data_IF_005197587315
#
_entry.id   IF_005197587315
#
_cell.length_a   1.000
_cell.length_b   1.000
_cell.length_c   1.000
_cell.angle_alpha   90.00
_cell.angle_beta   90.00
_cell.angle_gamma   90.00
#
_symmetry.space_group_name_H-M   'P 1'
#
loop_
_entity.id
_entity.type
_entity.pdbx_description
1 polymer ?
#
# COMPACT_ATOMS: atom_id res chain seq x y z
N UNK A 1 41.36 70.75 -6.61
CA UNK A 1 41.94 68.99 -6.13
C UNK A 1 40.52 67.72 -5.61
N UNK A 2 39.56 68.62 -5.14
CA UNK A 2 38.83 67.53 -4.65
C UNK A 2 37.56 66.74 -5.42
N UNK A 3 37.36 66.91 -6.55
CA UNK A 3 36.55 66.95 -7.33
C UNK A 3 36.91 65.25 -8.09
N UNK A 4 38.00 64.85 -7.86
CA UNK A 4 38.50 63.62 -9.12
C UNK A 4 38.54 62.22 -8.21
N UNK A 5 38.62 62.10 -6.29
CA UNK A 5 38.92 61.32 -5.37
C UNK A 5 36.87 60.60 -5.70
N UNK A 6 36.02 61.53 -6.25
CA UNK A 6 34.49 60.77 -6.12
C UNK A 6 34.52 60.38 -7.48
N UNK A 7 35.13 60.44 -8.38
CA UNK A 7 34.92 59.05 -10.10
C UNK A 7 35.61 58.07 -9.32
N UNK A 8 36.86 57.27 -9.12
CA UNK A 8 37.60 56.74 -8.09
C UNK A 8 36.81 55.31 -7.09
N UNK A 9 35.61 56.37 -6.26
CA UNK A 9 34.56 55.25 -5.82
C UNK A 9 33.74 54.93 -6.19
N UNK A 10 33.00 56.01 -6.94
CA UNK A 10 31.90 55.27 -7.58
C UNK A 10 32.11 54.52 -8.81
N UNK A 11 33.35 54.13 -9.53
CA UNK A 11 33.74 52.87 -10.32
C UNK A 11 33.97 51.88 -9.36
N UNK A 12 34.44 51.89 -8.56
CA UNK A 12 34.67 50.19 -7.57
C UNK A 12 33.20 50.19 -7.15
N UNK A 13 32.06 50.81 -6.79
CA UNK A 13 30.80 50.48 -6.62
C UNK A 13 30.30 49.69 -7.69
N UNK A 14 30.19 50.42 -8.68
CA UNK A 14 29.69 49.83 -9.57
C UNK A 14 30.12 48.00 -9.97
N UNK A 15 31.68 47.73 -10.61
CA UNK A 15 32.33 47.32 -10.42
C UNK A 15 32.11 45.68 -9.71
N UNK A 16 31.84 46.47 -8.17
CA UNK A 16 31.38 45.27 -7.10
C UNK A 16 29.65 44.58 -7.48
N UNK A 17 29.14 46.33 -7.58
CA UNK A 17 27.56 45.80 -8.02
C UNK A 17 27.03 44.61 -8.85
N UNK A 18 27.84 44.98 -10.11
CA UNK A 18 28.03 44.14 -11.21
C UNK A 18 28.18 42.50 -11.38
N UNK A 19 29.42 42.19 -9.94
CA UNK A 19 29.82 41.25 -9.82
C UNK A 19 28.90 40.22 -9.02
N UNK A 20 28.27 40.98 -8.08
CA UNK A 20 27.15 40.42 -7.04
C UNK A 20 25.97 40.21 -8.07
N UNK A 21 25.32 40.85 -8.84
CA UNK A 21 24.61 40.32 -10.04
C UNK A 21 24.85 39.17 -10.78
N UNK A 22 25.83 39.16 -11.07
CA UNK A 22 26.47 37.68 -11.72
C UNK A 22 26.16 36.58 -11.07
N UNK A 23 27.10 36.41 -9.94
CA UNK A 23 26.72 35.69 -8.96
C UNK A 23 25.50 35.33 -8.28
N UNK A 24 25.08 36.33 -8.05
CA UNK A 24 23.22 36.14 -7.90
C UNK A 24 22.49 34.99 -9.29
N UNK A 25 22.67 35.52 -10.48
CA UNK A 25 22.21 34.87 -10.97
C UNK A 25 22.67 33.37 -11.28
N UNK A 26 23.88 33.17 -11.20
CA UNK A 26 24.42 31.89 -11.56
C UNK A 26 24.33 30.91 -10.23
N UNK A 27 23.81 31.56 -9.20
CA UNK A 27 23.47 31.00 -7.82
C UNK A 27 21.56 30.19 -8.21
N UNK A 28 21.11 31.36 -8.57
CA UNK A 28 19.76 30.57 -9.05
C UNK A 28 19.54 29.77 -10.31
N UNK A 29 20.64 29.98 -11.17
CA UNK A 29 20.15 29.58 -12.37
C UNK A 29 20.99 28.01 -11.73
N UNK A 30 21.88 27.81 -10.98
CA UNK A 30 22.48 26.34 -10.79
C UNK A 30 22.01 25.63 -9.96
N UNK A 31 20.68 26.14 -9.16
CA UNK A 31 19.83 24.92 -8.90
C UNK A 31 18.63 24.50 -9.50
N UNK A 32 18.12 25.20 -10.95
CA UNK A 32 17.70 24.32 -11.84
C UNK A 32 18.54 23.14 -13.09
N UNK A 33 19.57 23.23 -12.93
CA UNK A 33 20.69 22.37 -13.07
C UNK A 33 21.04 21.09 -12.42
N UNK A 34 21.13 21.26 -11.29
CA UNK A 34 20.74 20.23 -9.75
C UNK A 34 19.61 18.67 -10.38
N UNK A 35 18.76 19.50 -10.55
CA UNK A 35 17.22 18.69 -10.69
C UNK A 35 16.79 17.88 -11.94
N UNK A 36 18.06 18.60 -13.14
CA UNK A 36 17.44 18.18 -14.69
C UNK A 36 17.73 17.01 -15.39
N UNK A 37 18.34 16.17 -14.74
CA UNK A 37 18.25 15.06 -15.76
C UNK A 37 17.87 13.56 -15.08
N UNK A 38 17.11 12.93 -14.01
CA UNK A 38 16.19 12.12 -13.69
C UNK A 38 14.66 12.40 -13.94
N UNK A 39 14.83 13.05 -14.11
CA UNK A 39 12.84 13.89 -14.38
C UNK A 39 12.48 13.64 -15.98
N UNK A 40 13.45 13.38 -16.74
CA UNK A 40 13.05 13.12 -18.25
C UNK A 40 13.11 11.66 -18.57
N UNK A 41 12.88 11.12 -18.12
CA UNK A 41 12.72 9.51 -18.34
C UNK A 41 11.55 8.84 -17.64
N UNK A 42 10.24 9.43 -16.99
CA UNK A 42 9.49 9.09 -16.28
C UNK A 42 8.68 9.46 -17.62
N UNK A 43 8.40 10.14 -18.25
CA UNK A 43 7.00 10.42 -19.36
C UNK A 43 7.00 9.60 -20.66
N UNK A 44 8.19 8.80 -20.80
CA UNK A 44 8.43 7.91 -22.00
C UNK A 44 7.73 6.50 -21.88
N UNK A 45 7.02 6.21 -20.75
CA UNK A 45 6.36 4.93 -20.06
C UNK A 45 5.21 4.84 -20.23
N UNK A 46 3.93 5.60 -20.50
CA UNK A 46 2.54 5.61 -20.22
C UNK A 46 1.83 5.35 -21.61
N UNK A 47 2.07 4.79 -22.88
CA UNK A 47 1.94 5.08 -23.74
C UNK A 47 2.21 3.75 -24.71
N UNK A 48 1.70 2.64 -23.88
CA UNK A 48 1.81 1.29 -24.60
C UNK A 48 1.66 0.25 -23.80
N UNK A 49 0.08 -0.02 -23.68
CA UNK A 49 -0.56 -1.02 -22.38
C UNK A 49 -1.96 -1.14 -22.65
N UNK A 50 -2.93 -0.42 -24.31
CA UNK A 50 -4.18 -0.38 -24.07
C UNK A 50 -4.68 -1.42 -25.56
N UNK A 51 -3.85 -1.98 -25.99
CA UNK A 51 -4.71 -3.43 -27.10
C UNK A 51 -4.78 -4.74 -26.24
N UNK A 52 -5.54 -5.26 -25.95
CA UNK A 52 -5.94 -6.81 -25.73
C UNK A 52 -6.92 -6.48 -25.36
N UNK A 53 -8.08 -6.47 -26.67
CA UNK A 53 -9.65 -6.46 -26.39
C UNK A 53 -9.81 -8.04 -27.23
N UNK A 54 -9.67 -9.04 -26.38
CA UNK A 54 -9.50 -11.06 -26.56
C UNK A 54 -11.49 -10.71 -25.84
N UNK A 55 -12.14 -10.20 -26.84
CA UNK A 55 -13.72 -10.90 -27.00
C UNK A 55 -13.46 -12.44 -26.81
N UNK A 56 -14.26 -13.08 -25.14
CA UNK A 56 -13.96 -14.50 -25.28
C UNK A 56 -15.32 -14.47 -24.25
N UNK A 57 -16.55 -14.70 -25.19
CA UNK A 57 -17.76 -14.74 -25.39
C UNK A 57 -18.02 -16.20 -25.94
N UNK A 58 -18.04 -17.06 -25.41
CA UNK A 58 -18.50 -18.48 -25.71
C UNK A 58 -19.63 -18.90 -24.61
N UNK A 59 -20.66 -19.00 -24.94
CA UNK A 59 -21.66 -19.89 -24.96
C UNK A 59 -22.06 -20.82 -23.30
N UNK A 60 -23.48 -20.84 -23.02
CA UNK A 60 -24.23 -22.05 -22.69
C UNK A 60 -24.43 -21.90 -21.23
N UNK A 61 -25.20 -21.21 -20.79
CA UNK A 61 -26.73 -22.04 -20.38
C UNK A 61 -27.92 -22.21 -20.60
N UNK A 62 -28.27 -23.03 -21.39
CA UNK A 62 -29.44 -23.44 -22.24
C UNK A 62 -30.54 -23.72 -20.99
N UNK A 63 -31.21 -23.01 -20.73
CA UNK A 63 -32.26 -23.20 -19.60
C UNK A 63 -33.24 -23.92 -20.78
N UNK A 64 -33.88 -25.14 -20.79
CA UNK A 64 -35.01 -25.49 -21.30
C UNK A 64 -36.21 -25.23 -20.71
N UNK A 65 -36.74 -24.26 -21.59
CA UNK A 65 -38.32 -23.87 -21.04
C UNK A 65 -39.04 -24.87 -21.69
N UNK A 66 -39.91 -25.51 -21.14
CA UNK A 66 -41.48 -25.77 -21.86
C UNK A 66 -42.05 -25.07 -22.71
N UNK A 67 -42.69 -25.46 -23.84
CA UNK A 67 -43.69 -24.56 -24.70
C UNK A 67 -44.81 -24.23 -24.60
N UNK A 68 -44.93 -23.86 -23.20
CA UNK A 68 -45.44 -22.76 -22.13
C UNK A 68 -45.42 -22.00 -21.16
N UNK A 69 -44.14 -21.91 -20.95
CA UNK A 69 -43.06 -20.77 -20.47
C UNK A 69 -43.62 -20.34 -19.20
N UNK A 70 -43.35 -21.97 -18.19
CA UNK A 70 -43.70 -21.67 -16.75
C UNK A 70 -41.70 -22.64 -16.24
N UNK A 71 -41.63 -21.54 -15.17
CA UNK A 71 -40.71 -22.01 -14.31
C UNK A 71 -41.09 -23.13 -13.45
N UNK A 72 -40.29 -23.87 -13.30
CA UNK A 72 -40.44 -25.24 -12.41
C UNK A 72 -39.76 -25.40 -11.25
N UNK A 73 -40.74 -24.43 -10.43
CA UNK A 73 -40.43 -24.54 -8.70
C UNK A 73 -41.29 -25.73 -8.29
N UNK A 74 -39.88 -26.91 -7.55
CA UNK A 74 -40.29 -28.08 -7.02
C UNK A 74 -40.68 -27.84 -5.66
N UNK A 75 -41.61 -28.14 -5.70
CA UNK A 75 -42.88 -28.75 -4.60
C UNK A 75 -42.37 -28.90 -3.37
N UNK A 76 -43.57 -28.50 -2.78
CA UNK A 76 -43.70 -28.56 -0.79
C UNK A 76 -44.18 -30.30 -0.69
N UNK A 77 -44.12 -30.90 0.44
CA UNK A 77 -44.62 -31.95 0.74
C UNK A 77 -45.05 -32.24 2.51
N UNK A 78 -46.17 -32.48 2.54
CA UNK A 78 -47.01 -32.25 4.07
C UNK A 78 -45.95 -33.41 5.37
N UNK A 79 -47.26 -32.37 6.80
CA UNK A 79 -47.50 -33.85 7.60
C UNK A 79 -47.15 -34.23 8.87
N UNK A 80 -47.54 -34.17 10.02
CA UNK A 80 -47.76 -35.00 11.20
C UNK A 80 -47.00 -34.96 11.80
N UNK A 81 -47.42 -34.95 12.99
CA UNK A 81 -47.30 -34.68 14.57
C UNK A 81 -46.58 -35.59 15.37
N UNK A 82 -46.61 -35.72 16.53
CA UNK A 82 -46.78 -36.56 18.09
C UNK A 82 -45.14 -37.16 18.43
N UNK A 83 -45.07 -36.46 19.67
CA UNK A 83 -44.01 -37.27 20.64
C UNK A 83 -43.36 -38.23 20.94
N UNK A 84 -42.19 -38.74 21.54
CA UNK A 84 -41.58 -39.41 22.43
C UNK A 84 -40.81 -40.42 22.03
N UNK A 85 -39.75 -40.05 22.62
CA UNK A 85 -38.87 -41.35 23.54
C UNK A 85 -37.69 -42.44 22.89
N UNK A 86 -36.55 -42.49 23.60
CA UNK A 86 -35.57 -43.53 23.46
C UNK A 86 -34.24 -43.10 22.92
N UNK A 87 -33.37 -43.35 23.61
CA UNK A 87 -31.66 -43.30 23.14
C UNK A 87 -31.83 -44.45 22.46
N UNK A 88 -30.33 -44.02 21.65
CA UNK A 88 -29.66 -44.84 20.81
C UNK A 88 -28.24 -44.99 20.43
N UNK A 89 -26.75 -45.25 20.48
CA UNK A 89 -25.81 -44.79 19.83
C UNK A 89 -25.76 -44.39 18.85
N UNK A 90 -25.91 -43.39 18.36
CA UNK A 90 -24.84 -43.12 16.71
C UNK A 90 -23.70 -43.02 17.35
N UNK A 91 -23.27 -44.02 16.57
CA UNK A 91 -21.24 -43.29 16.13
C UNK A 91 -21.43 -42.18 15.48
N UNK A 92 -20.99 -40.99 15.87
CA UNK A 92 -20.88 -39.80 15.31
C UNK A 92 -19.31 -39.90 14.63
N UNK A 93 -19.78 -40.19 13.30
CA UNK A 93 -19.36 -40.35 12.04
C UNK A 93 -19.32 -38.36 11.97
N UNK A 94 -18.05 -38.31 12.78
CA UNK A 94 -17.28 -37.47 12.25
C UNK A 94 -16.94 -37.32 11.23
N UNK A 95 -17.41 -36.97 10.34
CA UNK A 95 -17.09 -36.54 8.70
C UNK A 95 -16.35 -35.53 9.24
N UNK A 96 -14.39 -35.81 9.38
CA UNK A 96 -13.72 -35.05 9.37
C UNK A 96 -13.94 -34.37 8.06
N UNK A 97 -13.83 -32.76 8.01
CA UNK A 97 -13.93 -32.11 6.70
C UNK A 97 -12.05 -32.40 6.49
N UNK A 98 -12.37 -33.41 5.49
CA UNK A 98 -10.67 -33.14 4.89
C UNK A 98 -10.81 -32.25 3.57
N UNK A 99 -10.12 -31.15 3.84
CA UNK A 99 -9.84 -30.51 2.64
C UNK A 99 -9.23 -31.75 1.82
N UNK A 100 -9.68 -31.61 -0.02
CA UNK A 100 -8.57 -31.85 -0.37
C UNK A 100 -7.16 -31.11 -0.70
N UNK A 101 -7.47 -29.71 -0.75
CA UNK A 101 -6.36 -29.09 -0.99
C UNK A 101 -6.59 -27.44 -0.06
N UNK A 102 -5.54 -26.66 0.62
CA UNK A 102 -5.54 -25.49 0.86
C UNK A 102 -5.23 -24.62 0.06
N UNK A 103 -5.44 -23.25 -0.35
CA UNK A 103 -5.05 -22.38 -1.21
C UNK A 103 -5.37 -20.73 -0.58
N UNK A 104 -4.45 -20.14 -0.30
CA UNK A 104 -4.06 -18.82 -0.05
C UNK A 104 -5.08 -18.29 -0.83
N UNK A 105 -6.24 -17.02 -0.10
CA UNK A 105 -7.21 -16.25 -0.40
C UNK A 105 -5.88 -15.30 -1.28
N UNK A 106 -6.95 -15.00 -2.88
CA UNK A 106 -6.21 -14.08 -3.75
C UNK A 106 -6.38 -12.13 -3.09
N UNK A 107 -5.53 -11.61 -2.44
CA UNK A 107 -5.42 -10.51 -2.44
C UNK A 107 -4.77 -9.37 -2.94
N UNK A 108 -5.23 -7.88 -2.72
CA UNK A 108 -4.21 -7.06 -3.33
C UNK A 108 -3.92 -6.35 -1.81
N UNK A 109 -2.18 -5.32 -1.56
CA UNK A 109 -2.10 -4.70 -0.77
C UNK A 109 -1.91 -3.06 -1.53
N UNK A 110 -2.32 -2.16 -1.16
CA UNK A 110 -2.23 -1.00 -2.26
C UNK A 110 -2.40 0.33 -1.21
N UNK A 111 -2.20 1.47 -2.13
CA UNK A 111 -2.79 2.82 -1.25
C UNK A 111 -2.00 3.27 0.20
N UNK A 112 -0.73 2.83 -0.30
CA UNK A 112 -0.03 2.85 1.05
C UNK A 112 0.02 4.76 1.53
N UNK A 113 0.18 4.62 2.85
CA UNK A 113 -0.16 5.89 3.59
C UNK A 113 1.26 6.07 4.16
N UNK A 114 2.53 6.98 4.30
CA UNK A 114 3.83 6.99 5.08
C UNK A 114 3.18 8.58 5.08
N UNK A 115 3.45 9.29 6.57
CA UNK A 115 4.01 10.37 6.75
C UNK A 115 4.76 10.26 8.19
N UNK A 116 5.66 10.64 8.35
CA UNK A 116 6.49 10.41 9.23
C UNK A 116 6.91 11.72 9.71
N UNK A 117 6.58 12.13 11.35
CA UNK A 117 6.71 13.35 11.90
C UNK A 117 7.33 13.56 13.25
N UNK A 118 8.78 14.24 13.22
CA UNK A 118 9.42 14.67 14.40
C UNK A 118 9.05 15.38 15.65
N UNK A 119 8.57 14.96 16.22
CA UNK A 119 7.75 15.32 17.65
C UNK A 119 8.66 16.25 18.65
N UNK A 120 10.07 15.60 18.54
CA UNK A 120 11.11 16.43 19.85
C UNK A 120 12.59 16.61 18.73
N UNK A 121 12.97 17.70 18.32
CA UNK A 121 13.88 18.16 17.81
C UNK A 121 15.47 18.25 19.02
N UNK A 122 16.22 17.77 18.74
CA UNK A 122 17.64 18.02 19.64
C UNK A 122 18.64 18.31 18.62
N UNK A 123 20.36 18.71 19.21
CA UNK A 123 21.12 19.44 18.51
C UNK A 123 21.59 18.92 17.26
N UNK A 124 20.81 17.40 17.21
CA UNK A 124 21.77 16.64 16.26
C UNK A 124 20.95 16.11 15.40
N UNK A 125 19.47 16.27 15.68
CA UNK A 125 18.12 15.41 14.35
C UNK A 125 17.31 15.36 15.54
N UNK A 126 16.57 14.48 14.80
CA UNK A 126 14.85 14.77 15.60
C UNK A 126 15.52 13.31 16.51
N UNK A 127 14.90 13.51 17.45
CA UNK A 127 15.39 12.87 19.14
C UNK A 127 13.73 11.42 19.15
N UNK A 128 13.01 12.32 18.96
CA UNK A 128 11.36 11.44 18.96
C UNK A 128 10.66 11.85 17.66
N UNK A 129 10.05 10.29 17.19
CA UNK A 129 9.74 10.47 15.59
C UNK A 129 8.38 9.42 15.92
N UNK A 130 7.21 10.22 14.95
CA UNK A 130 6.31 10.00 14.74
C UNK A 130 5.77 8.80 13.47
N UNK A 131 5.92 7.88 13.27
CA UNK A 131 5.59 7.34 12.11
C UNK A 131 3.91 6.87 11.85
N UNK A 132 3.45 7.06 10.78
CA UNK A 132 1.88 7.09 10.74
C UNK A 132 1.93 6.26 9.22
N UNK A 133 1.93 4.93 9.14
CA UNK A 133 1.94 3.78 7.89
C UNK A 133 0.41 3.23 7.92
N UNK A 134 0.41 3.43 7.03
CA UNK A 134 -1.34 3.05 6.18
C UNK A 134 -1.07 1.58 4.73
N UNK A 135 -2.40 1.18 5.00
CA UNK A 135 -2.25 0.65 3.37
C UNK A 135 -3.88 0.03 3.68
N UNK A 136 -4.27 -0.26 2.26
CA UNK A 136 -5.79 -0.44 1.56
C UNK A 136 -5.34 -2.19 1.91
N UNK A 137 -5.99 -3.16 2.16
CA UNK A 137 -6.19 -4.47 1.86
C UNK A 137 -7.19 -4.75 0.68
N UNK A 138 -7.40 -5.07 -0.11
CA UNK A 138 -8.73 -5.58 -0.77
C UNK A 138 -8.54 -7.15 -0.99
N UNK A 139 -9.91 -7.88 -0.30
CA UNK A 139 -9.65 -9.10 -0.58
C UNK A 139 -10.36 -9.55 -2.13
N UNK A 140 -9.64 -10.68 -2.79
CA UNK A 140 -10.19 -10.93 -4.37
C UNK A 140 -10.93 -11.54 -4.11
N UNK A 141 -11.32 -12.44 -3.26
CA UNK A 141 -12.05 -13.75 -3.25
C UNK A 141 -13.48 -13.42 -3.21
N UNK A 142 -14.25 -14.16 -3.76
CA UNK A 142 -15.82 -13.74 -3.71
C UNK A 142 -16.44 -14.76 -2.94
N UNK A 143 -15.78 -15.40 -1.82
CA UNK A 143 -16.55 -16.52 -1.18
C UNK A 143 -15.89 -16.55 -0.02
N UNK A 144 -14.80 -16.25 0.12
CA UNK A 144 -14.21 -16.33 1.32
C UNK A 144 -13.38 -15.09 2.30
N UNK A 145 -14.18 -15.26 3.38
CA UNK A 145 -13.46 -14.18 3.54
C UNK A 145 -12.32 -14.53 5.32
N UNK A 146 -12.06 -13.18 6.12
CA UNK A 146 -11.13 -13.82 7.15
C UNK A 146 -10.14 -12.90 7.73
N UNK A 147 -9.38 -13.42 8.80
CA UNK A 147 -8.17 -12.37 9.09
C UNK A 147 -7.25 -11.93 7.85
N UNK A 148 -6.88 -11.09 7.62
CA UNK A 148 -5.70 -10.23 7.24
C UNK A 148 -5.08 -9.65 8.36
N UNK A 149 -3.38 -10.09 8.75
CA UNK A 149 -2.25 -9.77 9.13
C UNK A 149 -1.98 -8.83 8.14
N UNK A 150 -1.21 -7.57 8.59
CA UNK A 150 -0.06 -6.93 8.06
C UNK A 150 0.49 -6.37 8.79
N UNK A 151 1.70 -5.98 8.53
CA UNK A 151 3.10 -5.68 9.45
C UNK A 151 3.89 -4.71 8.80
N UNK A 152 3.64 -2.93 9.68
CA UNK A 152 4.18 -1.45 9.08
C UNK A 152 5.17 -2.11 10.06
N UNK A 153 6.26 -2.15 8.90
CA UNK A 153 7.68 -1.74 9.69
C UNK A 153 8.35 -0.50 9.33
N UNK A 154 9.54 0.16 10.43
CA UNK A 154 9.59 1.40 10.29
C UNK A 154 11.14 0.89 9.69
N UNK A 155 11.90 1.77 9.27
CA UNK A 155 13.26 1.25 8.75
C UNK A 155 13.87 2.38 8.82
N UNK A 156 15.18 2.43 9.25
CA UNK A 156 16.27 3.75 9.09
C UNK A 156 17.64 3.60 8.20
N UNK A 157 17.56 4.00 7.11
CA UNK A 157 18.30 3.83 6.26
C UNK A 157 18.53 4.81 4.90
N UNK A 158 19.80 4.87 4.45
CA UNK A 158 19.91 6.21 3.19
C UNK A 158 19.75 5.09 2.10
N UNK A 159 19.75 4.09 2.03
CA UNK A 159 19.79 3.16 0.55
C UNK A 159 18.20 2.01 0.38
N UNK A 160 17.31 2.54 -0.28
CA UNK A 160 16.59 1.86 -0.87
C UNK A 160 16.62 1.41 -2.63
N UNK A 161 17.30 0.09 -2.83
CA UNK A 161 17.19 0.03 -3.92
C UNK A 161 15.97 -0.65 -4.57
N UNK A 162 15.37 -0.05 -5.78
CA UNK A 162 14.06 -0.79 -6.13
C UNK A 162 14.48 -2.26 -6.89
N UNK A 163 13.76 -3.32 -6.13
CA UNK A 163 14.33 -4.70 -6.08
C UNK A 163 14.72 -5.41 -5.37
N UNK A 164 15.29 -5.39 -4.68
CA UNK A 164 16.27 -5.60 -3.37
C UNK A 164 16.71 -5.12 -2.16
N UNK A 165 15.92 -5.87 -1.11
CA UNK A 165 16.58 -5.67 0.44
C UNK A 165 16.33 -3.91 0.64
N UNK A 166 15.66 -3.56 1.71
CA UNK A 166 15.91 -2.33 2.49
C UNK A 166 16.96 -2.53 3.28
N UNK A 167 18.24 -2.05 2.62
CA UNK A 167 19.41 -1.72 3.53
C UNK A 167 19.35 -0.85 4.58
N UNK A 168 18.21 -1.37 5.40
CA UNK A 168 18.16 -0.27 6.48
C UNK A 168 18.24 -1.09 8.13
N UNK A 169 18.49 -0.42 8.75
CA UNK A 169 17.72 -1.70 10.01
C UNK A 169 16.55 -1.05 10.66
N UNK A 170 15.47 -1.83 10.53
CA UNK A 170 13.85 -2.29 11.62
C UNK A 170 14.28 -1.83 12.71
N UNK A 171 13.69 -0.14 12.97
CA UNK A 171 13.92 0.49 13.73
C UNK A 171 12.22 0.07 14.96
N UNK A 172 11.56 0.12 14.41
CA UNK A 172 10.57 -0.89 14.88
C UNK A 172 9.50 -1.08 14.18
N UNK A 173 8.27 -2.13 14.18
CA UNK A 173 7.07 -2.78 13.48
C UNK A 173 5.81 -2.67 14.55
N UNK A 174 4.52 -3.28 13.83
CA UNK A 174 3.74 -3.70 14.19
C UNK A 174 2.74 -4.02 13.68
N UNK A 175 2.00 -5.01 13.94
CA UNK A 175 1.43 -6.36 13.35
C UNK A 175 -0.10 -5.80 13.60
N UNK A 176 -1.14 -5.45 12.44
CA UNK A 176 -2.83 -5.41 12.59
C UNK A 176 -3.04 -6.39 12.08
N UNK A 177 -4.08 -7.04 12.39
CA UNK A 177 -5.34 -7.87 12.41
C UNK A 177 -6.47 -7.84 12.15
N UNK A 178 -7.00 -7.67 11.18
CA UNK A 178 -8.51 -7.50 10.77
C UNK A 178 -9.31 -8.26 10.20
N UNK A 179 -10.64 -8.95 10.46
CA UNK A 179 -11.52 -9.63 9.43
C UNK A 179 -11.42 -8.90 8.06
N UNK A 180 -11.31 -9.36 7.11
CA UNK A 180 -12.06 -8.85 5.95
C UNK A 180 -12.97 -9.77 5.23
N UNK A 181 -14.29 -9.53 4.86
CA UNK A 181 -14.67 -10.21 4.04
C UNK A 181 -14.10 -10.39 2.53
N UNK A 182 -15.74 -11.38 2.27
CA UNK A 182 -15.41 -11.39 0.85
C UNK A 182 -16.12 -10.37 -0.30
N UNK A 183 -14.92 -9.91 -1.13
CA UNK A 183 -14.81 -8.90 -1.79
C UNK A 183 -14.41 -7.66 -1.26
N UNK A 184 -14.38 -7.71 0.21
CA UNK A 184 -14.36 -6.14 1.02
C UNK A 184 -12.63 -5.45 0.67
N UNK A 185 -13.26 -4.13 0.94
CA UNK A 185 -11.56 -3.18 1.28
C UNK A 185 -11.79 -2.79 2.59
N UNK A 186 -10.67 -2.76 3.46
CA UNK A 186 -10.37 -2.60 4.53
C UNK A 186 -8.85 -1.20 4.49
N UNK A 187 -8.94 -0.57 4.89
CA UNK A 187 -7.84 0.55 5.12
C UNK A 187 -6.89 0.41 6.95
N UNK A 188 -6.05 -0.27 7.02
CA UNK A 188 -5.13 -0.37 8.34
C UNK A 188 -4.29 0.48 8.16
N UNK A 189 -4.54 1.19 9.64
CA UNK A 189 -3.32 2.24 9.91
C UNK A 189 -2.35 2.07 11.29
N UNK A 190 -1.75 2.25 11.24
CA UNK A 190 -0.16 2.20 12.60
C UNK A 190 0.07 3.56 12.80
N UNK A 191 0.56 3.55 14.06
CA UNK A 191 0.89 4.69 14.65
C UNK A 191 2.29 3.96 15.27
N UNK A 192 3.76 3.91 15.04
CA UNK A 192 4.67 3.88 15.71
C UNK A 192 5.52 5.11 16.14
N UNK A 193 5.37 5.16 17.36
CA UNK A 193 6.38 6.16 18.30
C UNK A 193 7.79 6.02 18.70
N UNK A 194 8.84 6.12 18.19
CA UNK A 194 10.39 5.81 18.05
C UNK A 194 11.16 6.74 19.07
N UNK A 195 12.26 6.93 19.99
CA UNK A 195 12.88 7.85 20.65
C UNK A 195 14.54 7.22 20.16
N UNK A 196 15.24 8.07 19.86
CA UNK A 196 16.19 7.89 19.35
C UNK A 196 16.97 9.58 18.30
N UNK A 197 18.19 9.08 18.05
CA UNK A 197 18.96 10.21 17.16
C UNK A 197 18.66 9.27 15.66
N UNK A 198 17.84 10.30 14.87
CA UNK A 198 16.93 9.69 13.65
C UNK A 198 17.05 11.23 12.46
N UNK A 199 18.00 10.74 11.07
CA UNK A 199 17.69 11.44 9.92
C UNK A 199 16.59 11.16 9.28
N UNK A 200 15.64 12.29 9.80
CA UNK A 200 14.14 11.92 8.92
C UNK A 200 14.40 11.91 7.57
N UNK A 201 14.95 12.19 6.63
CA UNK A 201 15.13 11.70 5.63
C UNK A 201 15.31 10.22 4.76
N UNK A 202 15.82 9.68 6.12
CA UNK A 202 16.32 8.06 5.69
C UNK A 202 15.23 6.74 6.34
N UNK A 203 14.03 7.41 7.36
CA UNK A 203 13.06 6.67 7.34
C UNK A 203 11.99 6.64 6.52
N UNK A 204 11.39 5.22 6.70
CA UNK A 204 10.50 4.65 5.47
C UNK A 204 9.46 3.85 6.73
N UNK A 205 8.61 3.98 5.90
CA UNK A 205 7.66 2.68 6.34
C UNK A 205 7.34 1.69 5.05
N UNK A 206 7.02 0.34 5.73
CA UNK A 206 6.94 -0.57 4.77
C UNK A 206 6.13 -1.71 5.08
N UNK A 207 5.63 -2.20 4.10
CA UNK A 207 3.81 -2.62 4.64
C UNK A 207 4.15 -3.89 4.02
N UNK A 208 4.19 -5.18 5.15
CA UNK A 208 4.26 -6.42 4.48
C UNK A 208 3.11 -7.66 4.73
N UNK A 209 3.20 -8.62 4.25
CA UNK A 209 2.06 -9.30 4.52
C UNK A 209 2.00 -10.19 5.64
N UNK A 210 1.52 -10.41 7.24
CA UNK A 210 1.96 -10.90 7.88
C UNK A 210 1.07 -12.56 8.07
N UNK A 211 -0.07 -12.11 7.69
CA UNK A 211 -0.86 -13.37 7.74
C UNK A 211 -2.14 -12.90 6.61
N UNK A 212 -2.77 -14.02 5.86
CA UNK A 212 -2.96 -14.06 4.65
C UNK A 212 -4.50 -15.40 5.19
N UNK A 213 -5.82 -15.24 5.08
CA UNK A 213 -6.45 -16.40 5.15
C UNK A 213 -6.46 -17.74 4.12
N UNK A 214 -6.88 -18.73 4.11
CA UNK A 214 -6.58 -20.37 3.51
C UNK A 214 -7.77 -20.22 3.34
N UNK A 215 -8.30 -20.69 1.74
CA UNK A 215 -9.83 -21.50 1.44
C UNK A 215 -9.50 -23.15 1.56
N UNK A 216 -10.45 -23.58 1.65
CA UNK A 216 -10.11 -25.56 1.62
C UNK A 216 -11.00 -25.52 -0.01
N UNK A 217 -10.41 -26.20 -0.64
CA UNK A 217 -10.77 -26.60 -1.89
C UNK A 217 -11.50 -27.97 -1.10
N UNK A 218 -12.92 -28.32 -2.27
CA UNK A 218 -12.91 -29.87 -1.90
C UNK A 218 -13.20 -30.55 -3.35
#
# INVERSE_FOLDING_TARGET
>A
MRKEKGNKILRRIYIGLGIFGILALISVGGMFFIFGEDTLAVVGLMEQGAEDGRQNDLRDSDVALDEEGNVVSGGGASGGGGASGGGGGGSSSDSLFVCSEWQQVQYSIGNFVDNIECLVYGVGGCERVKAICGAEIFNLDDEVGGVFGVRFSLFSGNEVSPGSEILGEEVSFKIIEQDVGARERVVLMSEIVVDGEFDMASLKCVVDSDRVPEKCLY
#
